data_IF_957808359590
#
_entry.id   IF_957808359590
#
_cell.length_a   1.000
_cell.length_b   1.000
_cell.length_c   1.000
_cell.angle_alpha   90.00
_cell.angle_beta   90.00
_cell.angle_gamma   90.00
#
_symmetry.space_group_name_H-M   'P 1'
#
loop_
_entity.id
_entity.type
_entity.pdbx_description
1 polymer ?
#
# COMPACT_ATOMS: atom_id res chain seq x y z
N UNK A 1 15.77 -2.90 14.93
CA UNK A 1 14.81 -2.58 13.39
C UNK A 1 13.90 -2.11 13.82
N UNK A 2 13.26 -0.38 13.15
CA UNK A 2 12.46 -0.36 13.37
C UNK A 2 11.47 -0.30 11.54
N UNK A 3 10.36 -0.75 11.62
CA UNK A 3 9.13 -1.02 10.42
C UNK A 3 9.31 0.24 9.88
N UNK A 4 9.84 0.43 8.58
CA UNK A 4 9.15 1.77 7.85
C UNK A 4 8.13 1.61 6.82
N UNK A 5 7.48 2.36 6.35
CA UNK A 5 6.36 2.29 5.36
C UNK A 5 6.61 3.81 4.47
N UNK A 6 7.27 3.29 3.39
CA UNK A 6 7.27 3.97 2.00
C UNK A 6 5.88 4.42 1.51
N UNK A 7 5.87 5.76 0.92
CA UNK A 7 4.50 5.94 -0.15
C UNK A 7 5.26 6.81 -1.47
N UNK A 8 4.57 6.23 -1.81
CA UNK A 8 4.91 6.58 -3.66
C UNK A 8 3.60 6.94 -4.12
N UNK A 9 3.76 8.11 -4.92
CA UNK A 9 2.61 8.51 -5.40
C UNK A 9 3.30 9.31 -6.85
N UNK A 10 2.09 9.07 -7.81
CA UNK A 10 2.27 9.47 -9.17
C UNK A 10 1.31 10.85 -9.58
N UNK A 11 1.40 10.89 -10.87
CA UNK A 11 0.83 12.38 -11.12
C UNK A 11 -0.72 12.25 -11.43
N UNK A 12 -0.54 10.79 -11.47
CA UNK A 12 -2.08 10.17 -11.99
C UNK A 12 -3.17 9.59 -11.06
N UNK A 13 -2.32 10.10 -9.39
CA UNK A 13 -3.50 9.76 -8.46
C UNK A 13 -3.13 8.05 -8.01
N UNK A 14 -2.52 7.51 -8.43
CA UNK A 14 -1.76 5.76 -8.22
C UNK A 14 -1.43 6.29 -6.74
N UNK A 15 -1.62 5.55 -5.62
CA UNK A 15 -0.45 5.62 -4.39
C UNK A 15 -0.28 4.18 -4.08
N UNK A 16 0.96 4.19 -3.49
CA UNK A 16 1.64 1.90 -3.39
C UNK A 16 2.15 2.66 -2.18
N UNK A 17 2.09 1.68 -1.34
CA UNK A 17 2.61 1.53 0.27
C UNK A 17 3.28 0.47 -0.28
N UNK A 18 4.72 0.61 0.85
CA UNK A 18 5.52 -0.63 0.73
C UNK A 18 6.55 -0.43 2.09
N UNK A 19 6.98 -1.31 2.49
CA UNK A 19 7.57 -1.77 3.89
C UNK A 19 8.90 -2.01 3.75
N UNK A 20 9.91 -1.67 4.40
CA UNK A 20 11.15 -2.46 4.20
C UNK A 20 11.47 -3.52 4.93
N UNK A 21 10.34 -3.75 6.05
CA UNK A 21 10.50 -5.35 6.40
C UNK A 21 9.86 -6.40 4.72
N UNK A 22 11.14 -6.65 4.40
CA UNK A 22 10.83 -7.85 3.28
C UNK A 22 10.56 -7.44 2.16
N UNK A 23 10.22 -6.23 1.88
CA UNK A 23 10.04 -5.12 0.98
C UNK A 23 8.63 -5.44 0.21
N UNK A 24 7.67 -5.85 1.24
CA UNK A 24 6.15 -6.05 1.23
C UNK A 24 5.09 -4.88 0.64
N UNK A 25 4.74 -4.72 -0.79
CA UNK A 25 3.46 -4.15 -1.27
C UNK A 25 2.29 -4.36 0.30
N UNK A 26 1.72 -3.12 0.50
CA UNK A 26 0.51 -3.28 1.73
C UNK A 26 -0.50 -2.72 1.42
N UNK A 27 -0.45 -1.54 0.40
CA UNK A 27 -1.37 -1.43 -0.29
C UNK A 27 -1.19 -0.47 -1.70
N UNK A 28 -1.61 -0.83 -2.87
CA UNK A 28 -2.39 -0.13 -3.76
C UNK A 28 -3.45 0.94 -3.99
N UNK A 29 -3.66 2.01 -4.00
CA UNK A 29 -4.96 2.58 -4.46
C UNK A 29 -4.72 3.68 -5.63
N UNK A 30 -5.76 2.81 -6.50
CA UNK A 30 -5.77 3.45 -7.70
C UNK A 30 -7.03 4.14 -8.16
N UNK A 31 -7.11 5.52 -8.48
CA UNK A 31 -8.77 6.07 -9.25
C UNK A 31 -9.36 5.29 -10.21
N UNK A 32 -10.79 4.77 -9.86
CA UNK A 32 -11.57 4.50 -10.98
C UNK A 32 -11.95 5.44 -11.92
N UNK A 33 -12.57 4.61 -12.40
CA UNK A 33 -13.34 5.96 -13.82
C UNK A 33 -13.87 7.17 -13.41
N UNK A 34 -15.06 7.09 -12.21
CA UNK A 34 -15.14 8.30 -11.81
C UNK A 34 -14.55 9.01 -11.10
N UNK A 35 -12.69 8.38 -10.53
CA UNK A 35 -12.15 8.86 -9.79
C UNK A 35 -11.89 8.77 -8.42
N UNK A 36 -13.44 7.50 -8.00
CA UNK A 36 -13.12 6.63 -6.76
C UNK A 36 -11.51 6.31 -6.39
N UNK A 37 -11.00 6.44 -5.40
CA UNK A 37 -9.67 5.10 -4.73
C UNK A 37 -9.89 4.13 -4.61
N UNK A 38 -9.88 3.12 -4.64
CA UNK A 38 -9.94 2.10 -4.51
C UNK A 38 -8.61 1.24 -4.37
N UNK A 39 -8.44 -0.12 -3.16
CA UNK A 39 -7.74 -0.18 -2.89
C UNK A 39 -7.64 -1.82 -3.53
N UNK A 40 -6.67 -1.66 -4.26
CA UNK A 40 -7.10 -3.08 -5.65
C UNK A 40 -5.79 -4.18 -5.38
N UNK A 41 -5.27 -3.94 -3.88
CA UNK A 41 -4.45 -5.05 -3.50
C UNK A 41 -4.90 -6.38 -2.59
N UNK A 42 -4.95 -7.04 -2.71
CA UNK A 42 -5.44 -8.66 -1.65
C UNK A 42 -4.38 -8.01 -0.41
N UNK A 43 -4.36 -7.38 -0.01
CA UNK A 43 -3.07 -7.21 1.26
C UNK A 43 -3.61 -7.49 2.83
N UNK A 44 -3.05 -7.75 3.33
CA UNK A 44 -3.70 -7.36 4.80
C UNK A 44 -3.80 -6.13 5.33
N UNK A 45 -4.69 -6.28 6.29
CA UNK A 45 -5.37 -4.61 6.38
C UNK A 45 -3.84 -4.17 7.72
N UNK A 46 -2.82 -4.82 7.91
CA UNK A 46 -2.15 -4.88 9.43
C UNK A 46 -1.11 -5.85 9.10
N UNK A 47 0.34 -4.56 9.13
CA UNK A 47 1.13 -5.20 9.72
C UNK A 47 1.18 -6.14 10.99
N UNK A 48 0.31 -6.42 11.99
CA UNK A 48 0.25 -7.14 12.68
C UNK A 48 -0.56 -8.65 12.60
N UNK A 49 -0.75 -8.76 11.36
CA UNK A 49 -1.37 -10.32 10.37
C UNK A 49 -0.27 -10.58 10.30
N UNK A 50 1.35 -10.23 10.53
CA UNK A 50 2.60 -11.04 9.90
C UNK A 50 3.50 -11.41 11.32
N UNK A 51 2.57 -11.09 12.43
CA UNK A 51 3.07 -11.76 13.62
C UNK A 51 2.11 -12.75 14.28
N UNK A 52 2.41 -13.97 13.79
CA UNK A 52 1.75 -15.38 14.19
C UNK A 52 3.12 -15.84 15.53
#
# INVERSE_FOLDING_TARGET
MTTEVFTLKNAQGAEVQITNFGARVISIKVPDRDGRHGDVVLGFDSLASYQG
#
